data_IF_249373636087
#
_entry.id   IF_249373636087
#
_cell.length_a   1.000
_cell.length_b   1.000
_cell.length_c   1.000
_cell.angle_alpha   90.00
_cell.angle_beta   90.00
_cell.angle_gamma   90.00
#
_symmetry.space_group_name_H-M   'P 1'
#
loop_
_entity.id
_entity.type
_entity.pdbx_description
1 polymer ?
#
# COMPACT_ATOMS: atom_id res chain seq x y z
N UNK A 1 -0.94 -30.64 48.89
CA UNK A 1 -1.01 -29.79 48.91
C UNK A 1 -0.99 -29.14 47.37
N UNK A 2 -1.98 -29.00 46.80
CA UNK A 2 -2.02 -29.47 45.10
C UNK A 2 -2.33 -27.48 44.94
N UNK A 3 -1.31 -26.38 44.67
CA UNK A 3 -1.33 -25.03 44.32
C UNK A 3 -0.91 -24.77 42.64
N UNK A 4 -0.22 -25.95 42.26
CA UNK A 4 0.29 -25.97 40.84
C UNK A 4 -0.99 -25.85 39.74
N UNK A 5 -1.91 -26.27 39.58
CA UNK A 5 -2.77 -26.43 38.64
C UNK A 5 -4.05 -24.78 38.61
N UNK A 6 -3.80 -24.39 39.46
CA UNK A 6 -4.40 -23.22 39.76
C UNK A 6 -3.41 -22.00 39.23
N UNK A 7 -1.87 -21.69 39.32
CA UNK A 7 -1.23 -20.79 38.99
C UNK A 7 -0.70 -20.96 37.55
N UNK A 8 -0.88 -22.25 36.85
CA UNK A 8 -0.71 -22.96 35.41
C UNK A 8 -1.77 -22.45 34.78
N UNK A 9 -2.53 -22.52 35.52
CA UNK A 9 -4.37 -21.91 34.47
C UNK A 9 -4.54 -20.67 34.32
N UNK A 10 -3.88 -19.95 35.52
CA UNK A 10 -3.76 -18.42 35.68
C UNK A 10 -2.78 -17.86 34.51
N UNK A 11 -1.66 -18.23 34.58
CA UNK A 11 -0.45 -17.73 33.77
C UNK A 11 -0.43 -18.23 32.19
N UNK A 12 -1.14 -19.06 31.83
CA UNK A 12 -1.75 -19.43 30.69
C UNK A 12 -2.69 -18.79 29.72
N UNK A 13 -3.61 -17.98 30.86
CA UNK A 13 -5.15 -17.57 30.67
C UNK A 13 -4.53 -16.04 30.19
N UNK A 14 -3.39 -15.46 31.24
CA UNK A 14 -2.69 -14.02 31.17
C UNK A 14 -1.84 -14.04 29.51
N UNK A 15 -0.97 -14.88 29.46
CA UNK A 15 -0.15 -15.08 28.23
C UNK A 15 -1.09 -15.49 26.63
N UNK A 16 -2.24 -15.82 26.90
CA UNK A 16 -3.11 -15.92 26.00
C UNK A 16 -3.75 -14.42 25.60
N UNK A 17 -4.11 -14.08 26.72
CA UNK A 17 -4.88 -12.76 26.58
C UNK A 17 -3.80 -11.22 26.50
N UNK A 18 -2.62 -11.16 26.48
CA UNK A 18 -1.32 -10.39 26.08
C UNK A 18 -1.73 -10.71 24.29
N UNK A 19 -1.25 -11.93 24.00
CA UNK A 19 -0.79 -12.30 22.68
C UNK A 19 -2.16 -11.32 22.17
N UNK A 20 -3.52 -11.51 22.44
CA UNK A 20 -4.75 -11.13 21.70
C UNK A 20 -4.36 -9.95 21.38
N UNK A 21 -4.26 -9.06 22.70
CA UNK A 21 -4.18 -7.68 22.80
C UNK A 21 -3.19 -7.20 22.17
N UNK A 22 -1.49 -7.75 21.80
CA UNK A 22 -0.55 -7.78 21.30
C UNK A 22 -1.05 -7.63 19.68
N UNK A 23 -1.37 -8.61 19.04
CA UNK A 23 -2.04 -9.24 18.07
C UNK A 23 -3.12 -8.46 17.20
N UNK A 24 -4.24 -7.99 18.24
CA UNK A 24 -5.24 -6.48 17.57
C UNK A 24 -4.76 -5.02 17.90
N UNK A 25 -3.79 -5.03 18.14
CA UNK A 25 -2.40 -4.11 18.27
C UNK A 25 -2.36 -3.97 17.04
N UNK A 26 -1.39 -4.96 16.93
CA UNK A 26 -0.64 -4.87 15.32
C UNK A 26 -1.42 -5.05 14.15
N UNK A 27 -2.98 -5.62 14.03
CA UNK A 27 -4.05 -5.46 13.28
C UNK A 27 -4.35 -3.62 12.89
N UNK A 28 -4.76 -3.48 14.02
CA UNK A 28 -5.26 -2.03 13.90
C UNK A 28 -3.88 -1.13 13.64
N UNK A 29 -3.16 -1.28 13.09
CA UNK A 29 -2.23 -0.43 12.86
C UNK A 29 -2.61 -0.13 11.33
N UNK A 30 -2.28 0.52 10.28
CA UNK A 30 -2.61 0.40 8.94
C UNK A 30 -1.29 0.41 8.15
N UNK A 31 -0.07 0.09 8.65
CA UNK A 31 0.87 0.39 8.20
C UNK A 31 1.78 -1.16 7.83
N UNK A 32 0.93 -2.38 7.64
CA UNK A 32 0.89 -3.24 7.40
C UNK A 32 0.35 -3.53 5.75
N UNK A 33 -0.67 -2.87 6.05
CA UNK A 33 -1.41 -2.70 4.65
C UNK A 33 -0.82 -1.86 3.61
N UNK A 34 -0.04 -0.71 4.21
CA UNK A 34 0.47 0.06 3.44
C UNK A 34 2.14 -0.63 2.91
N UNK A 35 2.76 -1.12 3.37
CA UNK A 35 3.92 -2.21 2.99
C UNK A 35 3.49 -3.04 2.02
N UNK A 36 2.69 -4.24 2.09
CA UNK A 36 1.76 -4.94 1.15
C UNK A 36 1.49 -4.40 0.02
N UNK A 37 0.76 -3.34 -0.04
CA UNK A 37 0.15 -2.54 -1.35
C UNK A 37 1.37 -2.35 -1.66
N UNK A 38 2.51 -1.42 -1.30
CA UNK A 38 3.38 -0.84 -1.93
C UNK A 38 4.33 -2.09 -2.82
N UNK A 39 4.45 -3.58 -2.17
CA UNK A 39 5.63 -4.32 -2.47
C UNK A 39 4.75 -4.89 -3.70
N UNK A 40 3.68 -4.67 -3.65
CA UNK A 40 2.58 -5.50 -4.85
C UNK A 40 2.82 -4.11 -5.86
N UNK A 41 2.72 -3.35 -5.68
CA UNK A 41 3.27 -2.23 -6.75
C UNK A 41 4.53 -2.38 -7.26
N UNK A 42 5.17 -2.15 -6.53
CA UNK A 42 6.82 -1.96 -6.75
C UNK A 42 7.11 -3.30 -7.42
N UNK A 43 6.99 -4.45 -7.34
CA UNK A 43 7.04 -5.76 -7.44
C UNK A 43 6.37 -5.73 -9.15
N UNK A 44 4.95 -5.44 -9.77
CA UNK A 44 4.99 -5.42 -10.85
C UNK A 44 5.48 -4.54 -11.83
N UNK A 45 4.93 -3.10 -11.06
CA UNK A 45 5.34 -1.68 -12.19
C UNK A 45 6.61 -1.66 -12.22
N UNK A 46 7.69 -1.89 -11.35
CA UNK A 46 8.99 -1.26 -11.44
C UNK A 46 10.00 -2.30 -11.49
N UNK A 47 9.92 -3.91 -11.14
CA UNK A 47 10.58 -4.96 -11.31
C UNK A 47 10.08 -5.31 -12.21
N UNK A 48 8.75 -6.08 -12.68
CA UNK A 48 8.15 -7.44 -13.42
C UNK A 48 7.96 -6.91 -14.90
N UNK A 49 7.40 -5.83 -14.50
CA UNK A 49 6.86 -4.41 -16.12
C UNK A 49 8.12 -4.18 -17.03
N UNK A 50 9.47 -3.75 -16.69
CA UNK A 50 10.33 -3.56 -17.30
C UNK A 50 10.50 -4.74 -17.93
N UNK A 51 11.28 -5.65 -17.01
CA UNK A 51 11.97 -6.90 -17.33
C UNK A 51 11.31 -7.64 -18.16
N UNK A 52 9.97 -7.71 -18.46
CA UNK A 52 9.25 -8.62 -19.55
C UNK A 52 9.71 -8.09 -21.01
N UNK A 53 9.84 -6.47 -21.10
CA UNK A 53 10.76 -6.14 -22.43
C UNK A 53 12.02 -6.47 -22.47
N UNK A 54 12.36 -7.00 -22.00
CA UNK A 54 14.14 -7.41 -22.10
C UNK A 54 13.86 -9.06 -22.52
N UNK A 55 12.61 -9.53 -22.86
CA UNK A 55 12.69 -11.18 -22.90
C UNK A 55 13.46 -11.07 -24.49
N UNK A 56 13.98 -12.14 -24.74
CA UNK A 56 14.32 -11.56 -26.88
C UNK A 56 13.51 -12.45 -27.35
N UNK A 57 12.40 -13.45 -26.33
CA UNK A 57 11.40 -13.78 -27.26
C UNK A 57 10.10 -12.89 -27.23
N UNK A 58 9.72 -12.26 -26.75
CA UNK A 58 8.90 -11.32 -26.65
C UNK A 58 8.65 -10.21 -28.01
N UNK A 59 7.72 -10.36 -28.44
CA UNK A 59 7.81 -9.16 -29.16
C UNK A 59 6.64 -8.06 -28.46
N UNK A 60 7.26 -6.69 -29.33
CA UNK A 60 6.47 -5.25 -28.85
C UNK A 60 4.71 -5.82 -28.31
N UNK A 61 3.92 -5.78 -29.32
CA UNK A 61 2.53 -6.05 -29.41
C UNK A 61 2.12 -7.11 -27.99
N UNK A 62 2.99 -8.54 -28.16
CA UNK A 62 2.60 -9.28 -26.99
C UNK A 62 2.95 -8.78 -25.71
N UNK A 63 4.19 -8.03 -25.19
CA UNK A 63 4.55 -7.57 -24.03
C UNK A 63 3.28 -6.64 -23.48
N UNK A 64 2.95 -5.63 -24.91
CA UNK A 64 2.04 -4.62 -24.12
C UNK A 64 0.71 -5.67 -23.98
N UNK A 65 -0.15 -6.49 -24.57
CA UNK A 65 -1.37 -6.97 -24.50
C UNK A 65 -1.23 -7.55 -22.89
N UNK A 66 0.28 -8.35 -22.81
CA UNK A 66 0.33 -9.10 -21.18
C UNK A 66 0.54 -7.99 -20.33
N UNK A 67 1.12 -6.69 -20.65
CA UNK A 67 1.09 -5.76 -19.27
C UNK A 67 -0.32 -4.82 -19.23
N UNK A 68 -0.92 -4.81 -20.37
CA UNK A 68 -3.00 -4.48 -20.40
C UNK A 68 -3.64 -5.24 -19.19
N UNK A 69 -3.74 -6.75 -19.47
CA UNK A 69 -4.07 -7.88 -18.43
C UNK A 69 -3.65 -7.67 -17.17
N UNK A 70 -2.09 -7.66 -16.88
CA UNK A 70 -1.44 -7.62 -15.42
C UNK A 70 -1.71 -5.96 -14.87
N UNK A 71 -2.03 -5.51 -15.80
CA UNK A 71 -2.34 -3.64 -15.38
C UNK A 71 -3.85 -3.80 -14.86
N UNK A 72 -4.66 -4.26 -15.71
CA UNK A 72 -5.62 -4.13 -15.10
C UNK A 72 -6.03 -5.39 -13.85
N UNK A 73 -5.33 -6.26 -13.82
CA UNK A 73 -5.58 -7.14 -12.39
C UNK A 73 -5.26 -6.33 -11.38
N UNK A 74 -3.71 -5.90 -11.60
CA UNK A 74 -2.88 -4.78 -10.02
C UNK A 74 -3.82 -3.54 -10.00
N UNK A 75 -4.75 -3.19 -10.88
CA UNK A 75 -5.69 -1.94 -10.19
C UNK A 75 -6.91 -2.73 -9.79
N UNK A 76 -7.36 -3.76 -9.47
CA UNK A 76 -7.90 -4.50 -8.71
C UNK A 76 -7.91 -4.78 -7.68
N UNK A 77 -6.88 -5.29 -7.75
CA UNK A 77 -5.87 -5.24 -6.33
C UNK A 77 -5.60 -4.40 -5.55
N UNK A 78 -5.59 -3.04 -6.08
CA UNK A 78 -5.36 -1.57 -5.53
C UNK A 78 -6.56 -1.37 -5.50
N UNK A 79 -7.61 -1.66 -5.86
CA UNK A 79 -9.02 -1.28 -5.09
C UNK A 79 -9.48 -2.10 -3.94
N UNK A 80 -8.95 -3.15 -3.94
CA UNK A 80 -9.23 -4.29 -2.42
C UNK A 80 -7.97 -3.50 -1.68
N UNK A 81 -7.00 -3.11 -1.52
CA UNK A 81 -5.90 -2.75 -1.04
C UNK A 81 -6.61 -1.62 -0.06
N UNK A 82 -6.94 -0.36 -1.17
CA UNK A 82 -7.24 0.94 -0.90
C UNK A 82 -8.67 0.56 -0.07
N UNK A 83 -9.65 -0.73 0.07
CA UNK A 83 -10.99 -0.55 1.14
C UNK A 83 -10.31 -0.62 2.38
N UNK A 84 -9.64 -1.92 2.38
CA UNK A 84 -8.92 -2.53 3.46
C UNK A 84 -8.08 -1.26 4.32
N UNK A 85 -7.29 -0.40 3.47
CA UNK A 85 -6.60 0.73 4.46
C UNK A 85 -7.76 1.49 5.16
N UNK A 86 -8.58 2.36 4.20
CA UNK A 86 -9.80 2.97 4.64
C UNK A 86 -10.18 2.52 5.93
N UNK A 87 -10.58 0.67 6.19
CA UNK A 87 -11.27 0.46 6.96
C UNK A 87 -10.35 0.61 8.30
N UNK A 88 -9.28 0.07 7.95
CA UNK A 88 -7.79 -0.16 9.36
C UNK A 88 -7.92 1.09 9.87
N UNK A 89 -7.67 2.42 8.82
CA UNK A 89 -7.52 3.95 9.24
C UNK A 89 -8.58 4.40 10.24
N UNK A 90 -9.90 3.51 9.70
CA UNK A 90 -11.16 4.15 10.24
C UNK A 90 -10.98 3.90 11.28
N UNK A 91 -10.57 2.42 12.09
CA UNK A 91 -10.56 1.79 13.33
C UNK A 91 -9.87 2.04 14.22
N UNK A 92 -8.74 3.21 14.08
CA UNK A 92 -7.09 3.80 14.94
C UNK A 92 -7.75 4.90 15.29
N UNK A 93 -8.47 5.61 15.17
CA UNK A 93 -9.07 6.87 15.79
C UNK A 93 -8.34 8.13 15.53
N UNK A 94 -7.27 8.00 14.91
CA UNK A 94 -5.70 8.81 14.10
C UNK A 94 -6.16 9.38 13.13
N UNK A 95 -7.83 9.51 12.85
CA UNK A 95 -8.20 9.79 11.54
C UNK A 95 -7.74 11.07 10.77
N UNK A 96 -7.97 12.49 11.37
CA UNK A 96 -8.03 13.46 10.71
C UNK A 96 -6.33 13.30 9.98
N UNK A 97 -4.93 13.16 10.58
CA UNK A 97 -3.62 13.32 9.94
C UNK A 97 -3.17 12.05 8.58
N UNK A 98 -4.35 10.99 8.24
CA UNK A 98 -3.76 9.73 7.70
C UNK A 98 -5.13 9.99 6.49
N UNK A 99 -6.15 10.60 6.94
CA UNK A 99 -7.28 10.59 5.74
C UNK A 99 -7.08 11.41 4.27
N UNK A 100 -6.44 12.37 5.09
CA UNK A 100 -5.76 13.24 3.60
C UNK A 100 -5.12 12.63 2.70
N UNK A 101 -4.07 11.42 3.63
CA UNK A 101 -3.20 10.54 2.46
C UNK A 101 -3.95 9.23 1.54
N UNK A 102 -5.19 8.88 2.42
CA UNK A 102 -5.94 7.87 1.84
C UNK A 102 -6.93 8.63 0.87
N UNK A 103 -7.14 9.86 0.52
CA UNK A 103 -7.77 11.11 0.14
C UNK A 103 -7.05 10.96 -1.29
N UNK A 104 -5.94 11.26 -1.19
CA UNK A 104 -4.94 11.43 -2.40
C UNK A 104 -4.68 10.07 -3.10
N UNK A 105 -4.32 8.73 -2.24
CA UNK A 105 -4.50 7.42 -2.64
C UNK A 105 -5.74 7.12 -3.72
N UNK A 106 -6.98 7.60 -3.35
CA UNK A 106 -8.26 7.17 -3.77
C UNK A 106 -8.29 8.18 -4.98
N UNK A 107 -7.89 9.11 -5.00
CA UNK A 107 -7.73 10.08 -6.34
C UNK A 107 -6.97 9.62 -7.36
N UNK A 108 -5.55 9.09 -6.98
CA UNK A 108 -4.33 8.93 -7.98
C UNK A 108 -5.16 7.33 -8.24
N UNK A 109 -5.52 6.49 -7.75
CA UNK A 109 -6.55 5.07 -8.29
C UNK A 109 -7.47 5.51 -9.11
N UNK A 110 -8.16 6.95 -8.88
CA UNK A 110 -9.30 7.04 -9.38
C UNK A 110 -8.63 7.08 -10.63
N UNK A 111 -7.82 8.46 -10.97
CA UNK A 111 -6.95 8.82 -12.01
C UNK A 111 -6.45 7.65 -13.28
N UNK A 112 -5.93 6.82 -12.45
CA UNK A 112 -5.27 5.70 -13.42
C UNK A 112 -6.64 5.05 -13.76
N UNK A 113 -7.59 4.63 -13.01
CA UNK A 113 -8.65 3.48 -13.76
C UNK A 113 -9.46 3.96 -14.41
N UNK A 114 -10.22 5.42 -14.08
CA UNK A 114 -10.75 5.74 -15.15
C UNK A 114 -10.29 6.63 -16.08
N UNK A 115 -9.54 7.06 -16.10
CA UNK A 115 -8.67 7.70 -17.54
C UNK A 115 -7.37 7.33 -17.90
N UNK A 116 -6.39 6.75 -16.94
CA UNK A 116 -4.92 6.41 -18.24
C UNK A 116 -4.61 5.19 -18.51
N UNK A 117 -5.83 4.58 -17.42
CA UNK A 117 -5.59 2.91 -18.25
C UNK A 117 -6.57 2.53 -19.35
N UNK A 118 -7.78 3.34 -19.85
CA UNK A 118 -8.12 3.21 -20.90
C UNK A 118 -7.86 3.82 -21.81
N UNK A 119 -6.93 5.47 -21.83
CA UNK A 119 -6.14 5.90 -22.61
C UNK A 119 -5.12 5.04 -23.56
N UNK A 120 -4.32 3.99 -22.14
CA UNK A 120 -3.12 2.88 -22.44
C UNK A 120 -3.33 1.93 -23.32
N UNK A 121 -5.14 1.51 -22.77
CA UNK A 121 -5.42 0.58 -23.51
C UNK A 121 -5.93 0.80 -25.46
N UNK A 122 -6.17 1.94 -25.69
CA UNK A 122 -6.43 2.36 -26.71
C UNK A 122 -5.22 2.39 -27.73
N UNK A 123 -4.37 2.85 -27.14
CA UNK A 123 -3.05 3.10 -27.27
C UNK A 123 -2.37 1.65 -27.86
N UNK A 124 -2.49 0.62 -26.83
CA UNK A 124 -2.37 -0.19 -27.10
C UNK A 124 -2.93 -1.56 -28.24
N UNK A 125 -4.31 -1.18 -28.57
CA UNK A 125 -4.83 -1.39 -29.46
C UNK A 125 -3.99 -1.22 -30.68
N UNK A 126 -4.32 0.25 -30.82
CA UNK A 126 -3.27 0.52 -32.27
C UNK A 126 -2.13 -0.57 -32.68
N UNK A 127 -1.54 -0.21 -31.86
CA UNK A 127 0.02 -0.95 -31.75
C UNK A 127 -0.12 -2.39 -32.11
N UNK A 128 -1.29 -3.29 -31.55
CA UNK A 128 -1.47 -4.51 -31.85
C UNK A 128 -2.28 -4.21 -33.52
N UNK A 129 -2.65 -3.62 -34.08
CA UNK A 129 -3.17 -3.36 -35.39
C UNK A 129 -1.47 -3.10 -36.30
N UNK A 130 -1.13 -2.69 -35.62
CA UNK A 130 0.37 -2.47 -36.66
C UNK A 130 0.10 -0.73 -36.92
N UNK A 131 -0.52 0.06 -36.33
CA UNK A 131 -0.59 1.41 -36.31
C UNK A 131 -0.17 2.28 -35.25
N UNK A 132 1.33 3.05 -35.32
CA UNK A 132 1.87 3.85 -34.65
C UNK A 132 0.88 5.19 -34.14
N UNK A 133 0.73 5.02 -32.97
CA UNK A 133 -0.27 6.16 -32.58
C UNK A 133 0.85 7.21 -31.69
N UNK A 134 0.43 8.28 -32.34
CA UNK A 134 0.95 9.91 -32.11
C UNK A 134 1.44 10.21 -30.33
N UNK A 135 2.45 10.40 -30.64
CA UNK A 135 2.95 10.84 -29.35
C UNK A 135 2.31 11.18 -27.76
N UNK A 136 2.32 11.08 -26.80
CA UNK A 136 1.82 11.09 -25.74
C UNK A 136 2.11 11.16 -24.55
N UNK A 137 1.68 12.10 -23.39
CA UNK A 137 2.11 12.23 -21.63
C UNK A 137 1.66 11.02 -21.00
N UNK A 138 0.19 10.50 -21.92
CA UNK A 138 -0.31 9.52 -20.95
C UNK A 138 0.66 8.46 -19.96
N UNK A 139 1.62 8.01 -20.84
CA UNK A 139 2.55 6.99 -20.48
C UNK A 139 3.25 7.34 -18.95
N UNK A 140 3.82 8.51 -19.52
CA UNK A 140 4.72 9.87 -18.17
C UNK A 140 3.45 9.93 -17.26
N UNK A 141 2.66 10.65 -17.37
CA UNK A 141 1.78 10.40 -16.69
C UNK A 141 1.36 9.21 -15.11
N UNK A 142 1.20 8.38 -16.04
CA UNK A 142 0.86 6.99 -15.38
C UNK A 142 2.07 6.95 -14.47
N UNK A 143 3.09 6.85 -15.20
CA UNK A 143 4.55 6.62 -14.64
C UNK A 143 4.71 7.70 -13.50
N UNK A 144 4.16 8.88 -13.16
CA UNK A 144 4.47 9.81 -12.37
C UNK A 144 3.50 9.54 -11.46
N UNK A 145 2.66 9.21 -11.37
CA UNK A 145 1.21 8.98 -10.71
C UNK A 145 1.77 7.31 -9.76
N UNK A 146 1.90 6.58 -10.28
CA UNK A 146 2.75 5.53 -10.04
C UNK A 146 4.24 5.34 -8.42
N UNK A 147 4.32 6.42 -9.14
CA UNK A 147 5.58 6.57 -7.88
C UNK A 147 5.13 7.22 -7.47
N UNK A 148 4.64 8.77 -7.29
CA UNK A 148 3.61 8.87 -6.19
C UNK A 148 2.95 8.40 -5.40
N UNK A 149 1.78 7.65 -5.75
CA UNK A 149 1.93 6.24 -4.78
C UNK A 149 2.91 5.76 -4.01
N UNK A 150 3.87 4.98 -4.66
CA UNK A 150 4.31 4.44 -3.43
C UNK A 150 5.43 5.04 -2.76
N UNK A 151 5.66 6.36 -3.24
CA UNK A 151 6.40 7.30 -1.98
C UNK A 151 5.07 7.59 -1.11
N UNK A 152 4.03 7.75 -1.39
CA UNK A 152 2.70 7.66 -0.54
C UNK A 152 2.91 6.88 0.83
N UNK A 153 2.87 5.41 0.11
CA UNK A 153 2.43 4.63 0.89
C UNK A 153 3.28 4.10 1.81
N UNK A 154 4.78 4.26 1.16
CA UNK A 154 5.78 4.78 1.90
C UNK A 154 5.95 5.26 3.35
N UNK A 155 6.06 6.49 2.67
CA UNK A 155 5.55 7.77 4.31
C UNK A 155 4.19 7.23 4.79
N UNK A 156 3.21 7.04 4.46
CA UNK A 156 1.94 6.51 5.46
C UNK A 156 2.38 5.41 5.87
N UNK A 157 3.54 4.02 5.81
CA UNK A 157 3.64 2.94 6.43
C UNK A 157 4.58 3.55 7.90
N UNK A 158 5.45 4.22 7.16
CA UNK A 158 6.33 4.92 8.43
C UNK A 158 5.79 5.26 9.64
N UNK A 159 5.39 6.33 8.89
CA UNK A 159 4.61 7.58 9.99
C UNK A 159 3.46 6.50 11.28
N UNK A 160 3.00 5.31 10.58
CA UNK A 160 1.81 4.32 10.88
C UNK A 160 2.83 3.93 12.26
N UNK A 161 3.67 3.50 11.81
CA UNK A 161 5.08 3.10 13.03
C UNK A 161 4.87 3.77 14.17
N UNK A 162 5.18 4.83 13.23
CA UNK A 162 6.03 5.70 14.61
C UNK A 162 4.90 6.28 15.68
N UNK A 163 3.59 5.99 15.09
CA UNK A 163 2.15 6.52 15.92
C UNK A 163 1.95 5.10 17.14
N UNK A 164 2.66 4.00 16.77
CA UNK A 164 2.82 3.06 18.21
C UNK A 164 3.96 3.16 18.74
N UNK A 165 4.85 3.64 18.91
CA UNK A 165 6.03 4.47 19.62
C UNK A 165 5.26 5.30 20.56
N UNK A 166 5.51 5.29 21.96
CA UNK A 166 5.02 6.09 22.99
C UNK A 166 5.77 7.41 23.00
N UNK A 167 5.34 8.29 22.73
CA UNK A 167 6.25 9.35 22.47
C UNK A 167 6.95 9.05 24.45
N UNK A 168 8.33 8.90 23.90
CA UNK A 168 9.07 8.85 25.04
C UNK A 168 8.77 10.59 25.47
N UNK A 169 8.79 10.10 27.21
CA UNK A 169 8.22 11.97 27.72
C UNK A 169 9.73 12.91 27.43
N UNK A 170 9.07 14.31 26.87
CA UNK A 170 10.12 15.35 26.97
C UNK A 170 10.18 15.62 28.69
N UNK A 171 11.29 14.78 29.28
CA UNK A 171 12.21 15.52 30.30
C UNK A 171 12.09 16.81 30.45
N UNK A 172 10.86 17.75 31.05
CA UNK A 172 10.73 19.00 31.17
C UNK A 172 10.87 18.76 32.84
N UNK A 173 11.69 19.13 33.50
CA UNK A 173 11.45 19.07 35.44
C UNK A 173 12.61 20.41 35.42
N UNK A 174 11.17 21.31 35.81
CA UNK A 174 11.41 22.56 36.23
C UNK A 174 12.59 22.68 37.12
N UNK A 175 13.74 23.11 37.21
CA UNK A 175 14.63 23.40 38.62
C UNK A 175 14.37 24.89 38.76
N UNK A 176 13.66 24.26 40.30
CA UNK A 176 12.98 25.62 41.18
C UNK A 176 13.92 27.07 40.87
N UNK A 177 13.86 27.96 41.04
CA UNK A 177 14.09 29.54 41.41
C UNK A 177 15.34 29.53 42.96
N UNK A 178 16.05 30.18 42.50
CA UNK A 178 17.16 31.14 43.54
C UNK A 178 16.53 30.41 45.23
#
# INVERSE_FOLDING_TARGET
MPLTDTENKRDTMSTETEKRICMMTILRNPAWVCFIWFGITAGVSLLATPVKFTAATLTRPIALDVGRVVFAALNKVEFVALIILLIVVRMTGKARSLWAFCGVLTLILMAQSVWLLPELGARTDLIIAGIEPAPSIAHAAYSTLELSKLLILIYMGFRSMQLLLPEQGSSSRPVAKS
#
